data_IF_563624647379
#
_entry.id   IF_563624647379
#
_cell.length_a   1.000
_cell.length_b   1.000
_cell.length_c   1.000
_cell.angle_alpha   90.00
_cell.angle_beta   90.00
_cell.angle_gamma   90.00
#
_symmetry.space_group_name_H-M   'P 1'
#
loop_
_entity.id
_entity.type
_entity.pdbx_description
1 polymer ?
#
# COMPACT_ATOMS: atom_id res chain seq x y z
N UNK A 1 -35.13 -7.06 -30.02
CA UNK A 1 -35.59 -5.64 -29.77
C UNK A 1 -35.42 -4.83 -31.14
N UNK A 2 -36.03 -3.85 -31.58
CA UNK A 2 -35.90 -3.23 -32.61
C UNK A 2 -34.40 -2.09 -32.11
N UNK A 3 -33.80 -1.60 -33.14
CA UNK A 3 -32.62 -1.22 -33.67
C UNK A 3 -33.42 0.08 -32.87
N UNK A 4 -34.60 0.86 -33.13
CA UNK A 4 -34.84 2.10 -32.29
C UNK A 4 -34.50 1.67 -30.65
N UNK A 5 -35.37 1.31 -30.15
CA UNK A 5 -35.19 0.73 -29.06
C UNK A 5 -34.15 0.31 -28.39
N UNK A 6 -33.07 -0.41 -28.90
CA UNK A 6 -32.13 -0.39 -28.88
C UNK A 6 -31.12 1.20 -29.09
N UNK A 7 -31.45 1.86 -29.33
CA UNK A 7 -30.70 3.19 -29.86
C UNK A 7 -31.25 4.35 -28.10
N UNK A 8 -32.48 3.92 -28.00
CA UNK A 8 -32.97 4.36 -26.88
C UNK A 8 -32.63 4.20 -25.81
N UNK A 9 -32.27 2.99 -25.31
CA UNK A 9 -32.18 2.59 -24.42
C UNK A 9 -30.79 2.60 -24.15
N UNK A 10 -29.75 2.89 -25.13
CA UNK A 10 -28.62 3.19 -25.03
C UNK A 10 -28.17 4.50 -24.24
N UNK A 11 -28.84 5.78 -25.19
CA UNK A 11 -29.00 7.30 -24.96
C UNK A 11 -29.19 7.22 -22.89
N UNK A 12 -30.09 6.83 -22.99
CA UNK A 12 -30.61 6.35 -21.97
C UNK A 12 -29.85 6.24 -20.37
N UNK A 13 -28.73 5.10 -21.19
CA UNK A 13 -27.79 4.57 -20.17
C UNK A 13 -27.01 5.76 -20.05
N UNK A 14 -26.49 6.42 -20.98
CA UNK A 14 -25.21 6.77 -21.48
C UNK A 14 -25.72 8.13 -20.38
N UNK A 15 -26.91 8.66 -20.20
CA UNK A 15 -27.42 9.90 -19.68
C UNK A 15 -27.21 8.94 -18.12
N UNK A 16 -27.66 8.03 -17.88
CA UNK A 16 -27.39 7.76 -16.16
C UNK A 16 -25.53 7.90 -15.81
N UNK A 17 -25.16 7.44 -16.69
CA UNK A 17 -23.24 7.27 -16.68
C UNK A 17 -22.79 8.62 -16.48
N UNK A 18 -23.64 9.39 -17.30
CA UNK A 18 -23.05 11.27 -17.10
C UNK A 18 -22.90 11.30 -15.52
N UNK A 19 -24.22 11.15 -15.14
CA UNK A 19 -24.05 11.36 -13.58
C UNK A 19 -23.21 10.33 -12.43
N UNK A 20 -22.75 9.40 -12.86
CA UNK A 20 -22.33 8.43 -11.85
C UNK A 20 -20.79 8.25 -12.11
N UNK A 21 -20.11 8.22 -13.62
CA UNK A 21 -19.06 8.13 -14.22
C UNK A 21 -18.91 8.99 -15.03
N UNK A 22 -18.72 10.47 -15.36
CA UNK A 22 -18.23 11.28 -16.35
C UNK A 22 -17.43 11.40 -17.30
N UNK A 23 -16.42 10.90 -16.33
CA UNK A 23 -15.17 10.08 -17.19
C UNK A 23 -14.85 9.04 -18.48
N UNK A 24 -16.19 8.49 -18.26
CA UNK A 24 -16.28 7.38 -19.02
C UNK A 24 -17.49 7.83 -20.04
N UNK A 25 -18.34 8.47 -19.82
CA UNK A 25 -19.02 8.62 -21.63
C UNK A 25 -18.11 9.15 -22.89
N UNK A 26 -17.69 10.29 -22.33
CA UNK A 26 -16.43 10.18 -23.71
C UNK A 26 -15.82 9.59 -24.58
N UNK A 27 -15.24 8.40 -23.25
CA UNK A 27 -14.68 7.25 -23.89
C UNK A 27 -15.83 6.70 -24.53
N UNK A 28 -16.64 6.00 -24.09
CA UNK A 28 -17.91 5.38 -24.47
C UNK A 28 -18.45 6.12 -25.95
N UNK A 29 -18.67 7.23 -26.08
CA UNK A 29 -19.19 8.03 -27.21
C UNK A 29 -18.10 7.66 -28.54
N UNK A 30 -16.69 8.45 -27.62
CA UNK A 30 -15.64 7.98 -28.83
C UNK A 30 -15.54 6.36 -30.01
N UNK A 31 -16.65 5.24 -29.60
CA UNK A 31 -16.23 4.28 -30.10
C UNK A 31 -17.63 4.37 -31.06
N UNK A 32 -17.10 5.03 -32.39
CA UNK A 32 -17.59 4.80 -33.71
C UNK A 32 -17.59 3.57 -34.47
N UNK A 33 -16.32 2.81 -34.03
CA UNK A 33 -16.50 1.45 -34.94
C UNK A 33 -15.52 0.36 -33.91
N UNK A 34 -16.45 -0.64 -32.69
CA UNK A 34 -16.28 -1.31 -31.97
C UNK A 34 -15.40 -2.47 -33.02
N UNK A 35 -14.25 -3.10 -32.61
CA UNK A 35 -13.59 -4.56 -32.97
C UNK A 35 -14.84 -5.40 -32.74
N UNK A 36 -15.12 -5.80 -32.02
CA UNK A 36 -16.00 -6.90 -31.56
C UNK A 36 -17.45 -6.01 -31.70
N UNK A 37 -18.34 -7.41 -32.15
CA UNK A 37 -19.67 -7.42 -32.89
C UNK A 37 -20.56 -7.76 -32.12
N UNK A 38 -21.85 -7.41 -31.60
CA UNK A 38 -23.12 -8.42 -31.53
C UNK A 38 -23.30 -9.18 -32.15
N UNK A 39 -23.60 -10.46 -31.83
CA UNK A 39 -24.00 -11.56 -32.82
C UNK A 39 -25.40 -12.44 -32.60
N UNK A 40 -26.12 -12.64 -33.43
CA UNK A 40 -27.34 -13.83 -32.55
C UNK A 40 -28.45 -12.80 -32.43
N UNK A 41 -29.53 -13.40 -31.54
CA UNK A 41 -30.78 -12.57 -31.41
C UNK A 41 -31.24 -12.73 -29.69
N UNK A 42 -31.09 -11.94 -28.79
CA UNK A 42 -31.56 -11.94 -27.57
C UNK A 42 -32.63 -12.86 -27.55
N UNK A 43 -33.92 -12.58 -28.61
CA UNK A 43 -35.19 -13.08 -28.70
C UNK A 43 -34.98 -14.61 -28.77
N UNK A 44 -34.09 -15.10 -29.46
CA UNK A 44 -34.17 -16.48 -29.91
C UNK A 44 -32.89 -17.07 -29.00
N UNK A 45 -32.32 -16.72 -28.25
CA UNK A 45 -31.26 -16.89 -27.22
C UNK A 45 -30.24 -17.57 -27.63
N UNK A 46 -29.59 -16.74 -28.96
CA UNK A 46 -28.28 -16.64 -29.47
C UNK A 46 -27.46 -15.73 -29.33
N UNK A 47 -28.17 -14.47 -28.72
CA UNK A 47 -26.89 -12.99 -28.33
C UNK A 47 -25.45 -13.57 -27.60
N UNK A 48 -24.53 -13.31 -28.67
CA UNK A 48 -23.32 -13.57 -28.37
C UNK A 48 -22.49 -12.43 -29.02
N UNK A 49 -20.94 -11.97 -28.64
CA UNK A 49 -20.14 -11.11 -29.28
C UNK A 49 -19.05 -11.75 -29.75
N UNK A 50 -18.74 -11.61 -30.77
CA UNK A 50 -18.22 -11.70 -31.98
C UNK A 50 -16.66 -11.17 -31.60
N UNK A 51 -15.53 -11.73 -31.26
CA UNK A 51 -14.21 -11.23 -31.32
C UNK A 51 -13.51 -11.07 -32.23
N UNK A 52 -14.36 -11.85 -33.87
CA UNK A 52 -13.51 -12.38 -34.99
C UNK A 52 -12.60 -13.03 -35.27
N UNK A 53 -12.29 -13.95 -34.25
CA UNK A 53 -11.65 -15.18 -33.93
C UNK A 53 -12.27 -16.24 -33.40
N UNK A 54 -13.43 -15.37 -32.07
CA UNK A 54 -14.04 -16.13 -31.55
C UNK A 54 -15.16 -15.59 -31.01
N UNK A 55 -15.95 -16.17 -30.38
CA UNK A 55 -16.94 -15.69 -29.48
C UNK A 55 -16.89 -15.99 -28.38
N UNK A 56 -17.30 -14.87 -27.14
CA UNK A 56 -16.95 -14.91 -26.09
C UNK A 56 -17.53 -15.39 -25.04
N UNK A 57 -19.25 -15.79 -25.64
CA UNK A 57 -19.66 -16.61 -24.72
C UNK A 57 -20.24 -17.98 -24.99
N UNK A 58 -19.83 -19.29 -24.41
CA UNK A 58 -20.49 -20.36 -25.09
C UNK A 58 -21.48 -21.37 -24.38
N UNK A 59 -22.82 -21.52 -24.54
CA UNK A 59 -22.67 -21.31 -26.18
C UNK A 59 -23.90 -19.90 -26.41
N UNK A 60 -23.91 -19.27 -25.86
CA UNK A 60 -24.53 -18.00 -25.98
C UNK A 60 -24.56 -16.85 -24.46
N UNK A 61 -25.07 -16.10 -24.45
CA UNK A 61 -24.40 -15.04 -23.62
C UNK A 61 -25.63 -15.01 -22.12
N UNK A 62 -27.02 -15.12 -22.93
CA UNK A 62 -27.75 -15.33 -21.47
C UNK A 62 -27.23 -17.00 -20.66
N UNK A 63 -27.15 -18.00 -21.46
CA UNK A 63 -27.00 -19.09 -20.34
C UNK A 63 -26.21 -19.32 -20.30
N UNK A 64 -24.54 -18.43 -20.40
CA UNK A 64 -23.58 -18.10 -19.78
C UNK A 64 -23.82 -17.48 -18.54
N UNK A 65 -24.38 -16.60 -18.75
CA UNK A 65 -24.49 -15.83 -17.39
C UNK A 65 -25.31 -16.32 -16.78
N UNK A 66 -26.62 -16.97 -16.91
CA UNK A 66 -27.32 -17.67 -15.70
C UNK A 66 -26.82 -18.72 -15.06
N UNK A 67 -26.26 -19.84 -15.91
CA UNK A 67 -25.16 -21.09 -15.82
C UNK A 67 -24.26 -20.08 -14.57
N UNK A 68 -23.76 -19.31 -14.81
CA UNK A 68 -22.70 -18.25 -13.91
C UNK A 68 -23.39 -18.11 -12.78
N UNK A 69 -24.23 -17.02 -12.72
CA UNK A 69 -25.28 -16.94 -11.75
C UNK A 69 -25.61 -18.13 -10.84
N UNK A 70 -26.18 -18.95 -11.31
CA UNK A 70 -26.61 -20.07 -10.28
C UNK A 70 -25.56 -20.68 -9.85
N UNK A 71 -24.33 -20.91 -10.28
CA UNK A 71 -23.43 -21.68 -9.28
C UNK A 71 -23.02 -20.83 -8.67
N UNK A 72 -22.89 -19.31 -8.47
CA UNK A 72 -22.14 -18.34 -8.08
C UNK A 72 -22.90 -17.86 -6.69
N UNK A 73 -24.85 -18.27 -6.93
CA UNK A 73 -25.92 -18.56 -5.74
C UNK A 73 -25.62 -19.74 -4.81
N UNK A 74 -24.89 -20.67 -4.97
CA UNK A 74 -24.77 -21.40 -4.26
C UNK A 74 -23.30 -21.59 -3.47
N UNK A 75 -22.35 -20.90 -4.11
CA UNK A 75 -20.81 -20.63 -3.55
C UNK A 75 -20.66 -18.91 -4.08
N UNK A 76 -20.98 -17.95 -3.26
CA UNK A 76 -20.58 -17.03 -3.68
C UNK A 76 -19.00 -16.69 -3.48
N UNK A 77 -18.06 -16.07 -3.81
CA UNK A 77 -16.74 -15.95 -3.76
C UNK A 77 -16.44 -15.00 -3.10
N UNK A 78 -15.87 -15.30 -1.68
CA UNK A 78 -15.77 -13.95 -1.13
C UNK A 78 -14.26 -13.68 -0.35
N UNK A 79 -14.31 -13.10 -0.39
CA UNK A 79 -12.94 -12.05 0.47
C UNK A 79 -12.79 -11.80 1.95
N UNK A 80 -12.04 -12.53 2.68
CA UNK A 80 -11.90 -12.41 4.07
C UNK A 80 -10.18 -11.20 4.57
N UNK A 81 -10.59 -10.89 5.42
CA UNK A 81 -9.20 -10.41 5.99
C UNK A 81 -9.38 -10.81 7.78
N UNK A 82 -8.16 -10.78 8.28
CA UNK A 82 -8.01 -11.41 9.43
C UNK A 82 -9.27 -10.78 10.39
N UNK A 83 -9.71 -11.37 11.18
CA UNK A 83 -10.90 -11.15 11.97
C UNK A 83 -10.22 -10.47 13.22
N UNK A 84 -10.71 -9.60 13.74
CA UNK A 84 -10.23 -8.94 14.87
C UNK A 84 -9.87 -9.94 16.12
N UNK A 85 -8.85 -10.42 16.90
CA UNK A 85 -8.66 -10.70 17.96
C UNK A 85 -8.97 -10.18 19.23
N UNK A 86 -9.71 -10.80 20.57
CA UNK A 86 -9.82 -10.13 21.54
C UNK A 86 -8.04 -9.66 22.69
N UNK A 87 -7.64 -8.34 22.65
CA UNK A 87 -6.25 -8.14 23.02
C UNK A 87 -6.06 -8.86 24.14
N UNK A 88 -5.45 -9.54 24.91
CA UNK A 88 -5.39 -10.44 25.94
C UNK A 88 -4.96 -9.12 26.64
N UNK A 89 -3.67 -8.57 26.67
CA UNK A 89 -2.70 -7.53 27.35
C UNK A 89 -3.53 -6.22 26.96
N UNK A 90 -4.27 -5.21 27.16
CA UNK A 90 -4.11 -4.44 26.16
C UNK A 90 -3.08 -3.04 26.80
N UNK A 91 -2.43 -2.39 25.76
CA UNK A 91 -1.72 -1.77 25.95
C UNK A 91 -1.89 -0.24 25.25
N UNK A 92 -2.69 -0.32 24.41
CA UNK A 92 -2.75 0.87 23.36
C UNK A 92 -4.80 1.01 23.86
N UNK A 93 -5.21 2.35 23.61
CA UNK A 93 -6.79 2.99 23.99
C UNK A 93 -7.63 2.10 23.17
N UNK A 94 -7.16 1.72 21.70
CA UNK A 94 -8.05 0.80 20.73
C UNK A 94 -7.93 -0.50 21.27
N UNK A 95 -6.92 -1.26 22.30
CA UNK A 95 -6.78 -2.15 22.27
C UNK A 95 -8.10 -2.64 24.07
N UNK A 96 -7.72 -0.92 24.59
CA UNK A 96 -8.86 -1.04 25.43
C UNK A 96 -10.54 -1.15 25.06
N UNK A 97 -10.79 -0.54 24.12
CA UNK A 97 -12.24 -0.06 22.96
C UNK A 97 -12.42 -1.55 22.71
N UNK A 98 -11.34 -2.20 22.28
CA UNK A 98 -11.48 -3.70 21.71
C UNK A 98 -11.76 -4.49 22.81
N UNK A 99 -10.92 -4.56 23.87
CA UNK A 99 -11.29 -5.27 24.93
C UNK A 99 -12.75 -5.37 24.98
N UNK A 100 -13.26 -4.41 25.72
CA UNK A 100 -14.54 -3.93 26.27
C UNK A 100 -15.66 -4.28 25.45
N UNK A 101 -15.30 -4.13 24.15
CA UNK A 101 -16.39 -4.84 23.00
C UNK A 101 -16.66 -6.63 23.08
N UNK A 102 -15.47 -6.95 23.41
CA UNK A 102 -15.17 -8.55 23.47
C UNK A 102 -15.95 -9.16 24.51
N UNK A 103 -15.50 -8.49 25.57
CA UNK A 103 -16.26 -8.44 27.00
C UNK A 103 -17.77 -8.32 27.43
N UNK A 104 -18.37 -7.29 26.14
CA UNK A 104 -19.80 -6.71 26.37
C UNK A 104 -20.81 -7.96 25.83
N UNK A 105 -20.09 -8.46 24.30
CA UNK A 105 -20.65 -9.27 23.60
C UNK A 105 -20.38 -11.02 24.74
N UNK A 106 -19.27 -11.15 25.50
CA UNK A 106 -19.54 -12.32 25.99
C UNK A 106 -20.34 -12.60 27.28
N UNK A 107 -20.85 -11.19 27.88
CA UNK A 107 -21.86 -10.85 29.03
C UNK A 107 -23.33 -11.71 28.29
N UNK A 108 -23.23 -10.92 26.79
CA UNK A 108 -24.73 -11.41 26.48
C UNK A 108 -24.83 -12.51 26.06
N UNK A 109 -23.99 -13.84 26.28
CA UNK A 109 -23.46 -15.02 26.09
C UNK A 109 -23.68 -15.08 24.45
N UNK A 110 -23.21 -14.18 23.81
CA UNK A 110 -23.42 -14.32 22.16
C UNK A 110 -21.49 -15.62 21.71
N UNK A 111 -22.05 -17.21 21.75
CA UNK A 111 -21.55 -18.08 21.58
C UNK A 111 -19.94 -18.21 20.77
N UNK A 112 -20.10 -16.92 19.42
CA UNK A 112 -18.89 -16.88 19.16
C UNK A 112 -19.27 -15.84 18.03
N UNK A 113 -18.04 -14.73 16.98
CA UNK A 113 -18.25 -14.18 15.76
C UNK A 113 -19.11 -15.91 15.11
N UNK A 114 -19.53 -14.69 14.17
CA UNK A 114 -19.91 -16.22 13.02
C UNK A 114 -19.12 -16.10 12.48
N UNK A 115 -18.70 -17.22 12.24
CA UNK A 115 -17.26 -18.10 10.90
C UNK A 115 -17.82 -17.47 9.33
N UNK A 116 -18.85 -16.81 9.38
CA UNK A 116 -19.28 -16.83 8.04
C UNK A 116 -19.96 -15.29 7.90
N UNK A 117 -19.54 -15.18 7.18
CA UNK A 117 -19.76 -12.88 6.65
C UNK A 117 -21.16 -13.26 6.57
N UNK A 118 -22.04 -11.87 7.19
CA UNK A 118 -23.41 -11.50 7.37
C UNK A 118 -23.34 -11.43 5.69
N UNK A 119 -24.46 -11.70 5.17
CA UNK A 119 -25.30 -11.05 4.07
C UNK A 119 -24.99 -9.97 3.53
N UNK A 120 -24.50 -8.79 4.64
CA UNK A 120 -24.28 -7.62 3.81
C UNK A 120 -22.69 -7.78 4.12
N UNK A 121 -22.00 -7.07 2.38
CA UNK A 121 -21.10 -6.85 2.24
C UNK A 121 -20.55 -5.27 2.24
N UNK A 122 -19.23 -5.00 2.49
CA UNK A 122 -18.89 -3.86 2.33
C UNK A 122 -18.72 -3.71 0.60
N UNK A 123 -18.21 -4.31 0.16
CA UNK A 123 -17.88 -4.13 -1.36
C UNK A 123 -18.46 -5.22 -2.33
N UNK A 124 -18.66 -5.51 -3.29
CA UNK A 124 -19.01 -6.42 -4.49
C UNK A 124 -17.64 -6.10 -6.09
N UNK A 125 -16.65 -6.63 -6.08
CA UNK A 125 -15.57 -6.61 -7.06
C UNK A 125 -16.33 -7.81 -7.92
N UNK A 126 -16.55 -6.70 -9.30
CA UNK A 126 -16.56 -7.62 -10.83
C UNK A 126 -15.09 -7.41 -11.55
N UNK A 127 -14.86 -8.93 -12.08
CA UNK A 127 -13.92 -8.85 -12.64
C UNK A 127 -14.17 -8.76 -14.33
N UNK A 128 -14.73 -8.55 -15.39
CA UNK A 128 -15.25 -8.51 -16.60
C UNK A 128 -16.76 -8.26 -16.61
N UNK A 129 -16.91 -7.21 -17.18
CA UNK A 129 -18.16 -6.64 -17.50
C UNK A 129 -18.77 -7.29 -18.48
N UNK A 130 -18.43 -7.62 -19.94
CA UNK A 130 -18.57 -8.08 -21.07
C UNK A 130 -19.97 -7.47 -21.26
N UNK A 131 -21.29 -8.08 -21.88
CA UNK A 131 -22.40 -7.85 -22.44
C UNK A 131 -23.22 -7.33 -20.88
N UNK A 132 -22.84 -7.51 -19.42
CA UNK A 132 -23.45 -7.03 -18.41
C UNK A 132 -24.61 -7.75 -17.82
N UNK A 133 -25.26 -8.91 -18.49
CA UNK A 133 -26.29 -9.47 -18.10
C UNK A 133 -26.23 -9.66 -16.65
N UNK A 134 -25.28 -9.95 -15.93
CA UNK A 134 -25.41 -10.69 -15.01
C UNK A 134 -25.67 -9.38 -14.23
N UNK A 135 -24.95 -8.07 -14.04
CA UNK A 135 -25.67 -6.89 -13.52
C UNK A 135 -26.52 -6.40 -12.27
N UNK A 136 -27.51 -6.74 -12.93
CA UNK A 136 -29.06 -6.48 -12.55
C UNK A 136 -29.11 -7.44 -11.62
N UNK A 137 -29.09 -8.57 -11.94
CA UNK A 137 -29.48 -10.09 -10.63
C UNK A 137 -28.12 -9.92 -9.58
N UNK A 138 -26.69 -9.85 -10.02
CA UNK A 138 -25.95 -9.26 -8.46
C UNK A 138 -26.16 -7.85 -7.63
N UNK A 139 -26.35 -6.71 -7.94
CA UNK A 139 -27.58 -5.83 -7.50
C UNK A 139 -28.71 -6.15 -6.98
N UNK A 140 -29.44 -6.72 -7.01
CA UNK A 140 -30.60 -7.30 -7.15
C UNK A 140 -30.35 -8.02 -5.57
N UNK A 141 -30.21 -9.18 -5.71
CA UNK A 141 -30.11 -10.15 -4.83
C UNK A 141 -28.77 -10.30 -3.65
N UNK A 142 -27.68 -9.29 -3.93
CA UNK A 142 -26.53 -9.46 -3.07
C UNK A 142 -26.60 -7.69 -2.63
N UNK A 143 -26.16 -8.28 -1.33
CA UNK A 143 -26.80 -6.73 -0.49
C UNK A 143 -24.67 -6.12 -0.42
N UNK A 144 -24.67 -5.42 -1.16
CA UNK A 144 -23.36 -4.49 -1.10
C UNK A 144 -23.78 -2.91 -1.01
N UNK A 145 -22.83 -2.62 -0.61
CA UNK A 145 -22.41 -1.05 -0.52
C UNK A 145 -21.58 -0.44 -1.66
N UNK A 146 -20.76 -0.86 -2.42
CA UNK A 146 -20.11 -0.21 -3.15
C UNK A 146 -19.46 -1.17 -4.51
N UNK A 147 -20.07 -0.72 -5.28
CA UNK A 147 -19.87 -1.97 -6.66
C UNK A 147 -18.10 -1.62 -7.40
N UNK A 148 -17.29 -2.47 -7.47
CA UNK A 148 -16.40 -1.97 -8.53
C UNK A 148 -15.99 -3.29 -9.61
N UNK A 149 -16.46 -2.52 -10.69
CA UNK A 149 -16.26 -2.97 -12.05
C UNK A 149 -14.76 -2.86 -12.79
N UNK A 150 -14.54 -3.97 -13.18
CA UNK A 150 -13.03 -4.01 -13.57
C UNK A 150 -13.29 -4.49 -14.97
N UNK A 151 -12.76 -3.59 -16.02
CA UNK A 151 -12.98 -4.51 -17.21
C UNK A 151 -12.03 -3.62 -18.10
N UNK A 152 -11.64 -4.47 -19.45
CA UNK A 152 -10.19 -4.34 -20.19
C UNK A 152 -10.91 -3.63 -21.21
N UNK A 153 -11.85 -3.90 -21.80
CA UNK A 153 -12.71 -3.43 -23.32
C UNK A 153 -13.56 -2.39 -23.19
N UNK A 154 -13.69 -1.18 -23.49
CA UNK A 154 -14.54 -0.16 -23.06
C UNK A 154 -15.88 -0.33 -24.10
N UNK A 155 -15.30 -0.84 -25.35
CA UNK A 155 -16.34 -1.27 -26.55
C UNK A 155 -17.29 -2.31 -25.67
N UNK A 156 -16.77 -3.15 -24.58
CA UNK A 156 -17.75 -4.49 -24.27
C UNK A 156 -18.85 -3.92 -23.17
N UNK A 157 -18.37 -2.47 -22.84
CA UNK A 157 -19.52 -1.77 -22.10
C UNK A 157 -20.38 -0.99 -23.20
N UNK A 158 -19.80 -0.47 -23.69
CA UNK A 158 -20.31 -0.01 -25.28
C UNK A 158 -21.69 -0.55 -25.37
N UNK A 159 -21.03 -1.82 -25.84
CA UNK A 159 -22.65 -3.27 -26.08
C UNK A 159 -23.39 -3.44 -25.25
N UNK A 160 -23.22 -3.60 -23.96
CA UNK A 160 -23.90 -3.86 -22.75
C UNK A 160 -24.95 -2.35 -22.77
N UNK A 161 -24.33 -1.39 -23.17
CA UNK A 161 -25.78 -0.15 -23.09
C UNK A 161 -26.27 -0.45 -23.88
N UNK A 162 -26.47 -1.14 -24.92
CA UNK A 162 -27.56 -1.42 -25.76
C UNK A 162 -28.27 -2.82 -25.19
N UNK A 163 -28.23 -3.32 -24.41
CA UNK A 163 -29.05 -4.80 -24.08
C UNK A 163 -29.27 -4.59 -22.74
N UNK A 164 -28.67 -4.16 -22.29
CA UNK A 164 -29.34 -4.15 -20.58
C UNK A 164 -29.76 -2.63 -20.12
N UNK A 165 -30.35 -2.26 -19.04
CA UNK A 165 -31.03 -1.40 -18.68
C UNK A 165 -30.43 -0.87 -17.34
N UNK A 166 -28.84 -0.26 -17.93
CA UNK A 166 -28.05 0.18 -16.77
C UNK A 166 -28.63 1.52 -16.06
N UNK A 167 -29.19 2.11 -16.70
CA UNK A 167 -30.12 3.22 -15.26
C UNK A 167 -30.82 2.42 -14.43
N UNK A 168 -31.67 1.73 -14.57
CA UNK A 168 -32.46 1.06 -13.54
C UNK A 168 -31.74 0.75 -12.40
N UNK A 169 -31.01 -0.69 -12.70
CA UNK A 169 -29.70 -1.12 -11.87
C UNK A 169 -28.78 -0.11 -11.07
N UNK A 170 -28.29 0.98 -11.84
CA UNK A 170 -27.55 2.22 -11.27
C UNK A 170 -28.51 2.85 -10.41
N UNK A 171 -29.60 3.21 -10.83
CA UNK A 171 -30.34 3.65 -9.99
C UNK A 171 -30.70 3.20 -8.99
N UNK A 172 -31.01 2.22 -8.71
CA UNK A 172 -31.58 1.32 -7.85
C UNK A 172 -30.07 1.14 -6.30
N UNK A 173 -29.35 1.08 -7.26
CA UNK A 173 -27.67 0.83 -6.42
C UNK A 173 -27.87 2.22 -5.21
N UNK A 174 -27.96 3.09 -5.79
CA UNK A 174 -28.08 4.46 -5.79
C UNK A 174 -28.77 4.48 -4.50
N UNK A 175 -30.46 4.42 -4.30
CA UNK A 175 -31.38 4.64 -4.07
C UNK A 175 -31.48 3.64 -2.37
N UNK A 176 -29.94 2.54 -2.60
CA UNK A 176 -29.88 2.08 -1.24
C UNK A 176 -28.88 2.82 -0.69
N UNK A 177 -27.92 3.46 -1.43
CA UNK A 177 -26.79 4.89 -0.80
C UNK A 177 -25.65 4.36 -1.29
N UNK A 178 -25.58 3.07 -2.11
CA UNK A 178 -24.44 2.88 -3.03
C UNK A 178 -23.85 3.15 -4.10
N UNK A 179 -22.78 2.83 -4.16
CA UNK A 179 -21.93 4.02 -4.79
C UNK A 179 -21.35 2.69 -6.37
N UNK A 180 -20.68 3.10 -7.60
CA UNK A 180 -20.47 2.28 -8.42
C UNK A 180 -18.77 3.17 -8.90
N UNK A 181 -18.01 2.17 -8.94
CA UNK A 181 -16.63 2.56 -9.53
C UNK A 181 -16.31 1.79 -10.48
N UNK A 182 -15.72 2.56 -11.74
CA UNK A 182 -15.41 1.46 -13.04
C UNK A 182 -13.77 1.72 -13.54
N UNK A 183 -13.08 0.67 -13.27
CA UNK A 183 -11.86 0.33 -13.66
C UNK A 183 -11.65 -0.30 -14.66
N UNK A 184 -11.06 0.83 -15.71
CA UNK A 184 -10.96 0.65 -17.10
C UNK A 184 -9.43 0.51 -17.74
N UNK A 185 -9.25 -0.27 -17.83
CA UNK A 185 -7.77 -0.04 -19.11
C UNK A 185 -7.10 -1.42 -19.02
N UNK A 186 -5.42 -1.52 -19.76
CA UNK A 186 -5.31 -2.28 -20.07
C UNK A 186 -3.86 -2.79 -19.22
N UNK A 187 -3.84 -2.24 -18.01
CA UNK A 187 -2.57 -2.32 -16.64
C UNK A 187 -2.64 -3.37 -15.56
N UNK A 188 -2.86 -4.30 -15.50
CA UNK A 188 -3.17 -4.79 -14.45
C UNK A 188 -2.63 -4.40 -13.20
N UNK A 189 -1.50 -3.94 -13.13
CA UNK A 189 -0.84 -3.24 -11.70
C UNK A 189 -1.61 -2.30 -11.34
N UNK A 190 -1.79 -1.14 -12.55
CA UNK A 190 -2.54 -0.25 -12.31
C UNK A 190 -3.85 -0.35 -11.77
N UNK A 191 -4.50 -1.25 -12.36
CA UNK A 191 -5.69 -2.01 -11.80
C UNK A 191 -5.90 -2.62 -10.32
N UNK A 192 -4.76 -3.16 -10.21
CA UNK A 192 -5.00 -4.03 -8.80
C UNK A 192 -4.42 -2.53 -7.50
N UNK A 193 -3.93 -1.40 -7.93
CA UNK A 193 -3.54 -0.19 -7.58
C UNK A 193 -4.62 0.19 -7.26
N UNK A 194 -5.47 0.45 -8.41
CA UNK A 194 -6.93 1.04 -8.10
C UNK A 194 -7.80 0.61 -6.96
N UNK A 195 -8.06 -0.65 -6.96
CA UNK A 195 -8.73 -1.46 -6.48
C UNK A 195 -8.32 -1.29 -5.05
N UNK A 196 -7.12 -1.71 -4.92
CA UNK A 196 -6.62 -1.47 -3.56
C UNK A 196 -6.91 0.14 -2.64
N UNK A 197 -6.75 1.11 -3.56
CA UNK A 197 -7.06 2.35 -2.66
C UNK A 197 -8.79 2.49 -2.93
N UNK A 198 -9.63 1.86 -3.74
CA UNK A 198 -11.05 2.85 -3.45
C UNK A 198 -11.23 1.28 -2.34
N UNK A 199 -10.82 0.47 -2.16
CA UNK A 199 -10.80 -0.47 -0.33
C UNK A 199 -10.64 0.34 0.50
N UNK A 200 -9.50 0.81 0.42
CA UNK A 200 -8.46 1.88 1.62
C UNK A 200 -9.26 2.82 1.99
N UNK A 201 -9.67 3.67 0.67
CA UNK A 201 -10.16 5.36 1.42
C UNK A 201 -11.91 5.16 1.09
N UNK A 202 -12.42 5.83 1.92
CA UNK A 202 -13.91 6.12 2.62
C UNK A 202 -14.86 5.23 3.08
N UNK A 203 -14.45 4.28 3.11
CA UNK A 203 -15.04 3.04 3.84
C UNK A 203 -14.18 1.70 4.60
N UNK A 204 -12.95 2.65 5.24
CA UNK A 204 -12.27 1.78 5.72
C UNK A 204 -12.59 0.97 7.07
N UNK A 205 -12.80 -0.54 6.54
CA UNK A 205 -13.57 -1.50 7.61
C UNK A 205 -14.74 -2.27 7.35
N UNK A 206 -14.77 -2.06 5.88
CA UNK A 206 -15.99 -2.59 5.10
C UNK A 206 -15.24 -3.57 3.99
N UNK A 207 -14.34 -4.29 4.03
CA UNK A 207 -13.87 -5.31 3.28
C UNK A 207 -14.23 -6.40 4.00
N UNK A 208 -13.96 -6.86 5.25
CA UNK A 208 -14.26 -8.41 5.00
C UNK A 208 -15.56 -9.06 4.37
N UNK A 209 -15.78 -10.24 4.40
CA UNK A 209 -16.56 -10.40 3.10
C UNK A 209 -16.97 -9.72 2.33
N UNK A 210 -16.08 -9.48 1.62
CA UNK A 210 -16.52 -8.66 0.17
C UNK A 210 -16.70 -9.87 -1.21
N UNK A 211 -17.69 -9.25 -1.65
CA UNK A 211 -18.19 -10.35 -2.65
C UNK A 211 -16.90 -10.10 -4.03
N UNK A 212 -16.28 -11.16 -4.57
CA UNK A 212 -15.93 -11.22 -6.13
C UNK A 212 -16.79 -12.26 -7.33
N UNK A 213 -16.69 -11.75 -8.16
CA UNK A 213 -17.47 -11.90 -9.36
C UNK A 213 -16.48 -11.66 -10.31
N UNK A 214 -16.54 -13.05 -11.08
CA UNK A 214 -15.01 -13.27 -12.21
C UNK A 214 -16.66 -13.53 -13.28
N UNK A 215 -16.42 -12.35 -14.61
CA UNK A 215 -17.10 -12.88 -15.60
C UNK A 215 -16.93 -13.76 -16.39
N UNK A 216 -15.48 -13.14 -16.77
CA UNK A 216 -15.22 -14.45 -18.43
C UNK A 216 -13.71 -14.34 -18.01
N UNK A 217 -12.97 -15.51 -18.42
CA UNK A 217 -11.26 -15.21 -18.02
C UNK A 217 -10.74 -14.54 -19.30
N UNK A 218 -9.51 -13.63 -18.73
CA UNK A 218 -8.44 -12.67 -19.67
C UNK A 218 -7.30 -13.21 -18.68
N UNK A 219 -6.36 -13.08 -19.40
CA UNK A 219 -5.16 -13.13 -18.81
C UNK A 219 -4.62 -11.91 -17.96
N UNK A 220 -5.46 -10.88 -18.39
CA UNK A 220 -5.20 -9.35 -17.70
C UNK A 220 -6.29 -9.18 -16.40
N UNK A 221 -6.99 -9.41 -16.35
CA UNK A 221 -8.34 -9.20 -15.47
C UNK A 221 -7.71 -10.60 -14.57
N UNK A 222 -7.36 -11.65 -14.92
CA UNK A 222 -6.95 -12.45 -13.72
C UNK A 222 -5.47 -12.32 -13.25
N UNK A 223 -4.85 -11.54 -13.83
CA UNK A 223 -3.31 -10.76 -13.26
C UNK A 223 -4.03 -9.51 -12.40
N UNK A 224 -4.93 -9.23 -12.74
CA UNK A 224 -5.25 -7.56 -11.94
C UNK A 224 -5.76 -8.35 -10.50
N UNK A 225 -6.36 -9.13 -10.19
CA UNK A 225 -6.99 -10.13 -9.48
C UNK A 225 -6.03 -10.77 -8.33
N UNK A 226 -4.83 -11.58 -9.37
CA UNK A 226 -3.59 -11.63 -8.82
C UNK A 226 -2.61 -10.49 -7.77
N UNK A 227 -2.44 -10.12 -9.11
CA UNK A 227 -1.75 -8.23 -7.77
C UNK A 227 -2.35 -7.85 -6.68
N UNK A 228 -3.45 -7.96 -6.98
CA UNK A 228 -4.84 -7.38 -6.19
C UNK A 228 -4.59 -8.50 -4.62
N UNK A 229 -4.65 -9.07 -5.07
CA UNK A 229 -4.31 -10.49 -3.37
C UNK A 229 -3.31 -10.82 -2.98
N UNK A 230 -2.37 -10.27 -3.66
CA UNK A 230 -1.14 -9.91 -3.37
C UNK A 230 -0.76 -8.42 -2.08
N UNK A 231 -1.51 -7.63 -2.49
CA UNK A 231 -1.94 -6.09 -1.32
C UNK A 231 -2.77 -6.99 -0.15
N UNK A 232 -3.49 -7.79 -0.19
CA UNK A 232 -4.79 -8.34 0.95
C UNK A 232 -4.31 -8.20 2.12
N UNK A 233 -2.99 -8.62 2.59
CA UNK A 233 -2.28 -8.85 3.74
C UNK A 233 -1.99 -6.94 4.31
N UNK A 234 -1.71 -6.53 3.51
CA UNK A 234 -1.07 -4.99 4.07
C UNK A 234 -2.51 -4.29 3.70
N UNK A 235 -4.16 -4.70 2.96
CA UNK A 235 -5.27 -3.75 3.45
C UNK A 235 -5.39 -3.70 4.95
N UNK A 236 -5.04 -4.85 5.54
CA UNK A 236 -5.60 -4.65 6.87
C UNK A 236 -4.70 -3.80 7.98
N UNK A 237 -3.29 -3.11 7.29
CA UNK A 237 -2.51 -2.80 8.47
C UNK A 237 -2.89 -1.10 8.40
N UNK A 238 -2.58 -0.94 10.03
CA UNK A 238 -3.60 0.02 10.27
C UNK A 238 -2.73 1.87 9.97
N UNK A 239 -3.38 2.86 9.96
CA UNK A 239 -2.52 4.21 9.45
C UNK A 239 -1.55 5.26 10.41
N UNK A 240 -1.51 4.14 11.52
CA UNK A 240 -0.98 4.50 12.94
C UNK A 240 -1.48 4.78 14.12
N UNK A 241 -0.93 4.20 15.38
CA UNK A 241 -1.96 4.54 16.44
C UNK A 241 -1.87 5.99 16.69
N UNK A 242 -3.26 5.97 18.02
CA UNK A 242 -3.25 7.34 18.41
C UNK A 242 -2.11 7.95 19.40
N UNK A 243 -1.62 6.72 20.26
CA UNK A 243 -0.32 6.81 21.43
C UNK A 243 1.01 7.66 20.18
N UNK A 244 1.30 6.45 19.26
CA UNK A 244 2.30 7.00 18.28
C UNK A 244 1.97 8.18 17.63
N UNK A 245 1.05 9.22 17.68
CA UNK A 245 1.12 9.85 16.76
C UNK A 245 1.04 11.05 17.67
N UNK A 246 0.40 10.63 18.84
CA UNK A 246 1.08 11.75 20.07
C UNK A 246 2.64 11.66 20.39
N UNK A 247 2.88 10.81 20.39
CA UNK A 247 4.40 10.78 20.80
C UNK A 247 5.19 11.59 19.40
N UNK A 248 4.59 11.65 18.65
CA UNK A 248 5.66 12.39 17.31
C UNK A 248 5.52 13.54 17.17
N UNK A 249 3.47 13.96 17.65
CA UNK A 249 3.42 15.71 17.97
C UNK A 249 3.99 15.98 18.45
N UNK A 250 4.56 15.53 19.69
CA UNK A 250 4.98 16.18 21.09
C UNK A 250 7.02 16.12 20.20
N UNK A 251 7.48 14.84 20.80
CA UNK A 251 8.72 15.30 19.67
C UNK A 251 9.30 16.21 18.34
N UNK A 252 7.90 16.55 17.57
CA UNK A 252 8.03 17.48 16.81
C UNK A 252 8.51 18.73 17.62
N UNK A 253 7.45 18.91 18.62
CA UNK A 253 7.02 20.23 19.19
C UNK A 253 8.76 20.32 19.84
N UNK A 254 8.85 19.75 20.37
CA UNK A 254 10.31 19.42 21.42
C UNK A 254 11.20 20.00 20.31
N UNK A 255 11.53 18.92 19.01
CA UNK A 255 12.82 18.93 18.32
C UNK A 255 12.63 20.97 17.68
N UNK A 256 12.00 20.97 17.56
CA UNK A 256 11.62 22.79 16.58
C UNK A 256 11.67 23.30 17.74
N UNK A 257 11.36 23.72 19.34
CA UNK A 257 11.52 24.51 20.14
C UNK A 257 12.78 24.83 20.66
N UNK A 258 13.50 23.94 20.92
CA UNK A 258 14.76 23.49 21.74
C UNK A 258 15.54 23.27 21.07
N UNK A 259 15.79 23.51 19.49
CA UNK A 259 17.36 22.96 19.46
C UNK A 259 17.80 24.01 18.31
N UNK A 260 18.88 24.05 17.53
CA UNK A 260 19.02 24.67 15.96
C UNK A 260 19.02 23.83 15.42
N UNK A 261 18.53 24.16 14.10
CA UNK A 261 18.50 23.34 13.15
C UNK A 261 18.53 24.22 11.95
N UNK A 262 19.07 23.36 10.58
CA UNK A 262 18.70 23.48 9.37
C UNK A 262 17.44 22.54 8.73
N UNK A 263 16.68 22.52 7.54
CA UNK A 263 15.44 22.28 7.33
C UNK A 263 16.26 21.44 5.96
N UNK A 264 15.95 20.19 5.63
CA UNK A 264 15.77 19.75 4.54
C UNK A 264 15.05 19.91 3.85
N UNK A 265 14.86 20.72 2.66
CA UNK A 265 13.96 21.00 1.81
C UNK A 265 14.33 19.92 0.56
N UNK A 266 13.40 19.41 -0.01
CA UNK A 266 13.50 18.61 -0.99
C UNK A 266 13.43 19.62 -2.61
N UNK A 267 14.59 20.54 -2.72
CA UNK A 267 14.67 21.28 -3.92
C UNK A 267 15.85 21.23 -4.58
N UNK A 268 15.79 20.90 -5.70
CA UNK A 268 16.93 20.35 -6.89
C UNK A 268 18.27 21.47 -6.17
N UNK A 269 19.53 20.39 -6.39
CA UNK A 269 20.83 20.79 -5.92
C UNK A 269 21.84 20.59 -7.38
N UNK A 270 22.45 21.76 -7.21
CA UNK A 270 23.82 21.00 -7.84
C UNK A 270 24.15 20.06 -7.79
N UNK A 271 24.97 19.18 -9.21
CA UNK A 271 25.29 17.98 -8.72
C UNK A 271 26.63 18.18 -8.43
N UNK A 272 26.43 17.20 -7.13
CA UNK A 272 28.09 17.08 -6.19
C UNK A 272 29.22 16.19 -7.36
N UNK A 273 30.37 16.56 -7.35
CA UNK A 273 31.76 15.92 -8.15
C UNK A 273 32.08 14.69 -7.58
N UNK A 274 31.67 14.70 -6.38
CA UNK A 274 32.24 13.66 -5.77
C UNK A 274 31.38 12.27 -5.15
N UNK A 275 31.21 11.41 -5.10
CA UNK A 275 30.39 9.94 -4.75
C UNK A 275 30.18 10.18 -3.39
N UNK A 276 28.44 9.97 -3.24
CA UNK A 276 28.15 9.58 -1.74
C UNK A 276 28.36 7.98 -1.06
N UNK A 277 28.68 7.40 0.10
CA UNK A 277 28.71 6.20 0.40
C UNK A 277 27.49 6.05 1.39
N UNK A 278 26.50 5.44 0.88
CA UNK A 278 25.21 4.98 1.98
C UNK A 278 25.47 3.56 3.16
N UNK A 279 25.84 3.79 3.74
CA UNK A 279 25.82 2.79 4.54
C UNK A 279 24.79 2.26 5.90
N UNK A 280 24.87 1.28 5.24
CA UNK A 280 23.37 0.46 6.33
C UNK A 280 23.65 -0.40 7.15
N UNK A 281 23.98 -1.32 8.27
CA UNK A 281 24.00 -2.47 9.38
C UNK A 281 24.00 -3.78 8.68
N UNK A 282 23.39 -4.35 7.91
CA UNK A 282 23.36 -5.47 6.90
C UNK A 282 25.20 -6.28 7.20
N UNK A 283 25.09 -7.81 6.85
CA UNK A 283 26.00 -8.70 7.48
C UNK A 283 27.37 -8.20 6.44
N UNK A 284 26.34 -7.92 4.86
CA UNK A 284 28.26 -7.42 4.01
C UNK A 284 29.20 -6.25 3.92
N UNK A 285 28.39 -5.81 5.41
CA UNK A 285 29.14 -4.54 5.62
C UNK A 285 30.92 -5.04 6.74
N UNK A 286 30.63 -6.28 7.26
CA UNK A 286 32.08 -6.77 7.53
C UNK A 286 32.94 -7.23 6.53
N UNK A 287 32.45 -7.49 5.45
CA UNK A 287 33.51 -7.56 4.34
C UNK A 287 33.91 -6.59 3.36
N UNK A 288 33.29 -5.22 3.96
CA UNK A 288 33.74 -4.44 2.94
C UNK A 288 34.70 -2.98 4.42
N UNK A 289 34.62 -2.70 5.25
CA UNK A 289 35.39 -2.28 6.07
C UNK A 289 36.38 -1.43 5.31
N UNK A 290 37.69 -2.40 4.77
CA UNK A 290 38.77 -2.10 4.42
C UNK A 290 38.36 -1.04 3.21
N UNK A 291 37.57 -1.29 2.46
CA UNK A 291 37.40 -0.42 1.29
C UNK A 291 36.73 0.57 1.36
N UNK A 292 36.00 0.70 2.27
CA UNK A 292 35.11 1.87 3.05
C UNK A 292 36.35 2.81 3.86
N UNK A 293 37.52 2.22 4.10
CA UNK A 293 38.16 3.18 4.48
C UNK A 293 39.09 3.52 3.73
N UNK A 294 39.00 2.76 2.68
CA UNK A 294 40.22 3.24 1.04
C UNK A 294 39.48 4.49 0.54
N UNK A 295 38.08 4.81 1.00
CA UNK A 295 37.18 5.68 -0.45
C UNK A 295 36.90 6.76 0.68
N UNK A 296 36.97 6.68 2.02
CA UNK A 296 36.56 7.60 3.15
C UNK A 296 37.34 9.29 2.24
N UNK A 297 38.31 9.19 1.92
CA UNK A 297 39.10 10.37 1.70
C UNK A 297 38.13 11.08 0.52
N UNK A 298 37.91 10.10 -0.49
CA UNK A 298 37.32 10.96 -1.73
C UNK A 298 36.09 10.94 -2.09
N UNK A 299 35.10 10.27 -0.88
CA UNK A 299 33.46 10.26 -0.66
C UNK A 299 32.80 10.91 0.01
N UNK A 300 31.82 11.48 0.18
CA UNK A 300 30.77 11.80 1.10
C UNK A 300 30.10 10.68 2.12
N UNK A 301 30.19 10.13 2.79
CA UNK A 301 29.87 8.71 4.05
C UNK A 301 28.54 9.26 4.89
N UNK A 302 27.61 8.68 4.60
CA UNK A 302 26.29 8.89 5.48
C UNK A 302 25.84 7.29 5.86
N UNK A 303 26.15 7.06 7.10
CA UNK A 303 25.36 6.38 8.64
C UNK A 303 24.02 6.77 8.39
N UNK A 304 23.10 5.27 8.42
CA UNK A 304 22.06 5.14 8.27
C UNK A 304 21.62 4.15 9.74
N UNK A 305 21.23 4.99 10.62
CA UNK A 305 21.05 4.01 11.60
C UNK A 305 21.35 3.15 13.23
N UNK A 306 21.75 1.92 13.04
CA UNK A 306 22.70 1.26 13.68
C UNK A 306 24.05 1.22 13.11
N UNK A 307 24.50 1.75 11.55
CA UNK A 307 25.79 1.66 10.95
C UNK A 307 26.58 2.41 11.54
N UNK A 308 26.27 3.50 12.46
CA UNK A 308 27.50 4.39 12.83
C UNK A 308 27.86 3.93 14.10
N UNK A 309 27.45 2.70 14.82
CA UNK A 309 28.32 1.90 15.88
C UNK A 309 29.16 1.11 15.22
N UNK A 310 29.14 0.43 13.65
CA UNK A 310 29.93 -0.73 12.99
C UNK A 310 31.28 0.36 12.59
N UNK A 311 30.79 1.53 12.20
CA UNK A 311 31.35 2.56 11.63
C UNK A 311 33.15 2.88 12.35
N UNK A 312 32.36 3.41 13.80
CA UNK A 312 32.61 4.14 14.90
C UNK A 312 34.09 2.94 15.55
N UNK A 313 33.23 1.76 15.55
CA UNK A 313 34.06 0.89 16.18
C UNK A 313 35.39 0.45 14.98
N UNK A 314 35.19 0.66 13.82
CA UNK A 314 36.16 0.67 12.91
C UNK A 314 36.94 1.59 12.70
N UNK A 315 37.15 3.42 13.29
CA UNK A 315 37.68 4.02 13.12
C UNK A 315 37.23 5.07 12.26
N UNK A 316 36.11 4.31 11.59
CA UNK A 316 35.51 5.52 9.96
C UNK A 316 34.61 6.17 10.44
N UNK A 317 34.47 7.80 10.34
CA UNK A 317 34.14 8.52 11.36
C UNK A 317 33.33 9.14 10.02
N UNK A 318 31.70 9.04 9.74
CA UNK A 318 30.86 9.49 8.97
C UNK A 318 30.65 11.17 8.58
N UNK A 319 30.71 11.62 7.18
CA UNK A 319 30.20 12.64 7.00
C UNK A 319 28.61 13.25 7.86
N UNK A 320 27.52 12.64 7.53
CA UNK A 320 26.34 12.23 7.76
C UNK A 320 25.77 11.28 8.40
N UNK A 321 25.12 11.22 9.76
CA UNK A 321 24.19 10.45 10.03
C UNK A 321 22.63 10.53 10.52
N UNK A 322 21.98 9.47 9.36
CA UNK A 322 20.61 9.73 9.64
C UNK A 322 19.98 8.87 10.26
N UNK A 323 18.75 9.76 10.90
CA UNK A 323 18.01 8.76 11.73
C UNK A 323 16.31 9.27 11.43
N UNK A 324 15.47 8.04 11.78
CA UNK A 324 14.04 8.36 11.58
C UNK A 324 13.50 8.02 12.78
N UNK A 325 14.13 6.92 13.83
CA UNK A 325 13.64 6.29 14.85
C UNK A 325 13.00 7.30 15.77
N UNK A 326 11.89 6.93 16.15
CA UNK A 326 11.22 7.85 17.42
C UNK A 326 11.26 6.93 19.08
N UNK A 327 11.86 5.86 18.95
CA UNK A 327 12.14 5.35 20.12
C UNK A 327 13.44 5.51 21.06
N UNK A 328 12.65 5.55 22.30
CA UNK A 328 13.99 6.41 23.20
C UNK A 328 15.24 5.73 23.42
N UNK A 329 14.98 4.52 22.98
CA UNK A 329 16.51 3.35 22.97
C UNK A 329 17.64 4.11 22.02
N UNK A 330 17.07 4.56 20.67
CA UNK A 330 17.93 5.15 19.84
C UNK A 330 18.42 6.95 20.58
N UNK A 331 18.62 6.84 21.36
CA UNK A 331 19.52 8.06 22.25
C UNK A 331 20.44 7.28 23.01
N UNK A 332 19.64 5.90 23.81
CA UNK A 332 20.98 5.42 24.19
C UNK A 332 21.70 4.84 23.56
N UNK A 333 21.53 4.06 22.64
CA UNK A 333 22.45 3.71 21.68
C UNK A 333 23.43 4.62 20.86
N UNK A 334 23.06 6.17 20.33
CA UNK A 334 23.61 6.77 19.98
C UNK A 334 24.88 7.74 21.08
N UNK A 335 24.15 7.76 22.48
CA UNK A 335 24.92 8.12 23.97
C UNK A 335 26.13 6.78 24.08
N UNK A 336 25.90 5.68 24.39
CA UNK A 336 26.93 4.50 24.35
C UNK A 336 27.97 4.78 23.19
N UNK A 337 27.51 5.19 21.93
CA UNK A 337 28.68 4.98 20.76
C UNK A 337 29.67 6.18 20.98
N UNK A 338 29.60 7.46 21.79
CA UNK A 338 30.31 8.31 21.67
C UNK A 338 31.74 7.71 22.61
N UNK A 339 31.61 6.69 22.87
CA UNK A 339 32.42 6.03 23.85
C UNK A 339 33.91 5.59 22.89
N UNK A 340 34.00 6.18 21.52
CA UNK A 340 34.64 5.50 20.75
C UNK A 340 34.71 6.76 19.92
N UNK A 341 34.04 7.55 19.57
CA UNK A 341 34.59 8.91 19.11
C UNK A 341 33.28 10.11 19.47
N UNK A 342 33.94 11.43 19.98
CA UNK A 342 32.98 12.55 19.63
C UNK A 342 32.29 12.47 18.10
N UNK A 343 31.17 13.19 18.51
CA UNK A 343 30.43 13.22 17.27
C UNK A 343 30.88 14.91 16.57
N UNK A 344 31.89 14.98 16.89
CA UNK A 344 32.09 16.97 16.32
C UNK A 344 32.43 16.58 15.12
N UNK A 345 31.88 17.13 14.03
CA UNK A 345 32.29 17.07 12.37
C UNK A 345 30.83 15.69 11.59
N UNK A 346 30.16 15.04 12.80
CA UNK A 346 28.96 14.59 12.00
C UNK A 346 28.25 15.28 11.64
N UNK A 347 26.98 15.68 11.25
CA UNK A 347 26.29 16.50 10.79
C UNK A 347 25.01 14.94 10.76
N UNK A 348 24.12 15.79 12.42
CA UNK A 348 22.54 14.63 12.01
C UNK A 348 21.59 15.04 10.95
N UNK A 349 21.28 14.11 10.39
CA UNK A 349 20.23 14.16 9.49
C UNK A 349 18.75 13.44 9.87
N UNK A 350 18.26 14.00 10.41
CA UNK A 350 16.91 13.38 11.53
C UNK A 350 15.35 13.77 11.00
N UNK A 351 14.82 12.99 11.30
CA UNK A 351 13.33 13.15 11.38
C UNK A 351 12.90 14.41 12.38
N UNK A 352 12.08 14.94 12.43
CA UNK A 352 11.45 15.79 13.43
C UNK A 352 11.16 15.15 14.39
N UNK A 353 10.60 14.11 14.50
CA UNK A 353 10.01 13.16 14.99
C UNK A 353 10.74 12.28 16.02
N UNK A 354 11.98 12.41 15.74
CA UNK A 354 12.95 11.47 16.81
C UNK A 354 13.11 11.86 18.20
N UNK A 355 13.51 11.14 19.27
CA UNK A 355 13.59 11.20 20.41
C UNK A 355 14.11 12.96 20.63
N UNK A 356 13.82 13.85 21.43
CA UNK A 356 14.07 15.22 21.45
C UNK A 356 15.61 15.18 22.08
N UNK A 357 16.06 14.20 22.45
CA UNK A 357 17.13 14.22 23.28
C UNK A 357 18.29 14.05 22.11
N UNK A 358 18.21 13.21 21.17
CA UNK A 358 19.22 13.44 20.03
C UNK A 358 19.42 13.86 19.29
N UNK A 359 18.54 15.64 18.89
CA UNK A 359 19.49 16.47 17.97
C UNK A 359 20.62 16.76 19.05
N UNK A 360 20.80 17.28 20.45
CA UNK A 360 21.52 17.91 21.33
C UNK A 360 22.87 17.02 21.70
N UNK A 361 22.71 15.32 20.37
CA UNK A 361 24.24 14.71 20.67
C UNK A 361 24.90 14.82 19.50
N UNK A 362 24.52 16.06 18.83
CA UNK A 362 25.89 16.40 17.47
C UNK A 362 25.64 18.25 17.44
N UNK A 363 26.69 18.32 16.66
CA UNK A 363 26.85 20.02 16.56
C UNK A 363 26.22 20.67 15.63
N UNK A 364 26.04 19.80 14.44
CA UNK A 364 25.09 20.21 13.63
C UNK A 364 24.00 19.06 13.35
N UNK A 365 22.94 20.20 13.05
CA UNK A 365 21.52 18.88 12.89
C UNK A 365 20.70 19.33 11.60
N UNK A 366 20.37 18.82 11.24
CA UNK A 366 19.11 19.20 9.32
C UNK A 366 17.98 18.04 10.18
N UNK A 367 16.92 18.84 10.22
CA UNK A 367 15.15 17.96 10.20
C UNK A 367 15.10 17.97 9.14
N UNK A 368 13.95 17.61 9.05
CA UNK A 368 13.10 17.38 7.57
C UNK A 368 11.56 16.12 8.11
N UNK A 369 10.64 16.92 7.60
CA UNK A 369 9.07 16.83 7.76
C UNK A 369 9.16 15.13 6.85
N UNK A 370 8.09 13.97 7.68
CA UNK A 370 7.83 13.03 7.18
C UNK A 370 6.72 13.45 6.51
N UNK A 371 6.23 12.02 5.18
CA UNK A 371 5.26 12.52 4.16
C UNK A 371 4.22 11.80 4.81
N UNK A 372 4.47 10.65 5.86
CA UNK A 372 2.90 10.15 6.23
C UNK A 372 2.72 10.46 7.74
N UNK A 373 2.90 10.97 8.67
CA UNK A 373 2.45 11.60 10.08
C UNK A 373 1.87 12.68 10.12
N UNK A 374 0.64 12.14 11.34
CA UNK A 374 0.42 14.03 12.19
C UNK A 374 1.14 15.14 12.24
N UNK A 375 2.39 14.75 12.12
CA UNK A 375 3.09 15.81 13.18
C UNK A 375 4.04 16.70 11.51
N UNK A 376 3.55 16.38 10.47
CA UNK A 376 3.91 17.06 9.55
C UNK A 376 2.39 17.99 9.13
N UNK A 377 1.52 17.01 9.35
CA UNK A 377 0.00 17.99 9.16
C UNK A 377 0.56 19.12 9.87
N UNK A 378 0.67 18.89 10.92
CA UNK A 378 0.44 19.65 12.09
C UNK A 378 1.56 21.20 12.13
N UNK A 379 3.10 20.75 11.77
CA UNK A 379 3.86 21.70 11.86
C UNK A 379 4.44 22.22 10.98
N UNK A 380 4.30 20.86 9.81
CA UNK A 380 5.34 21.30 8.48
C UNK A 380 4.54 21.78 7.54
N UNK A 381 3.07 22.60 7.63
CA UNK A 381 2.27 23.39 6.63
C UNK A 381 3.17 24.23 5.82
N UNK A 382 4.21 24.92 6.12
CA UNK A 382 4.50 25.84 5.28
C UNK A 382 5.75 25.25 4.68
N UNK A 383 5.82 23.97 4.78
CA UNK A 383 7.46 23.49 4.12
C UNK A 383 7.08 21.89 3.20
N UNK A 384 7.78 21.59 2.90
CA UNK A 384 7.59 20.19 1.96
C UNK A 384 8.03 19.14 3.11
N UNK A 385 6.90 18.23 2.98
CA UNK A 385 7.55 17.07 3.23
C UNK A 385 8.67 16.03 2.34
N UNK A 386 10.02 15.41 2.96
CA UNK A 386 10.75 14.41 2.35
C UNK A 386 9.93 13.22 2.01
N UNK A 387 8.97 13.05 0.45
CA UNK A 387 8.79 11.75 0.51
C UNK A 387 9.79 10.79 0.25
N UNK A 388 9.61 9.14 0.43
CA UNK A 388 10.27 8.48 0.60
C UNK A 388 11.75 8.22 0.87
N UNK A 389 11.93 8.64 1.93
CA UNK A 389 12.86 8.55 3.58
C UNK A 389 12.77 7.64 4.21
N UNK A 390 11.69 6.86 3.90
CA UNK A 390 10.78 5.45 4.59
C UNK A 390 10.78 4.36 3.20
N UNK A 391 10.37 2.94 4.39
CA UNK A 391 10.35 2.58 5.61
C UNK A 391 11.81 2.27 6.84
N UNK A 392 12.75 2.64 5.72
CA UNK A 392 13.88 2.01 6.84
C UNK A 392 15.12 3.73 7.07
N UNK A 393 15.99 3.70 7.54
CA UNK A 393 16.51 4.75 7.52
C UNK A 393 17.59 4.65 6.89
N UNK A 394 17.71 3.81 6.09
CA UNK A 394 18.56 3.86 5.15
C UNK A 394 18.03 4.40 3.82
N UNK A 395 16.75 4.52 3.82
CA UNK A 395 15.88 5.04 2.78
C UNK A 395 16.01 6.60 2.66
N UNK A 396 15.80 7.56 4.03
CA UNK A 396 16.62 8.45 4.76
C UNK A 396 17.98 9.01 3.65
N UNK A 397 18.90 7.97 3.79
CA UNK A 397 20.51 8.37 3.60
C UNK A 397 20.34 8.48 2.32
N UNK A 398 19.93 7.68 1.74
CA UNK A 398 19.85 7.80 0.06
C UNK A 398 18.82 9.05 -0.67
N UNK A 399 18.02 8.90 0.29
CA UNK A 399 16.85 10.42 -0.45
C UNK A 399 17.82 11.86 -0.07
N UNK A 400 18.27 11.94 1.08
CA UNK A 400 19.21 13.23 1.59
C UNK A 400 20.52 13.29 0.62
N UNK A 401 20.76 12.42 -0.02
CA UNK A 401 22.07 12.21 -1.21
C UNK A 401 21.17 12.79 -2.14
N UNK A 402 20.70 12.44 -2.71
CA UNK A 402 19.90 12.78 -3.81
C UNK A 402 19.73 14.10 -3.96
N UNK A 403 19.01 14.34 -2.66
CA UNK A 403 18.21 15.91 -2.00
C UNK A 403 19.89 17.02 -2.12
N UNK A 404 20.67 16.51 -1.68
CA UNK A 404 22.20 16.90 -1.80
C UNK A 404 22.65 17.34 -3.24
N UNK A 405 22.12 16.36 -4.20
CA UNK A 405 22.59 16.39 -5.44
C UNK A 405 23.40 15.42 -6.25
N UNK A 406 24.19 14.38 -5.10
CA UNK A 406 24.50 13.30 -5.38
C UNK A 406 23.71 12.38 -6.71
N UNK A 407 24.87 11.93 -7.63
CA UNK A 407 24.66 11.20 -8.85
C UNK A 407 25.09 9.99 -8.93
N UNK A 408 26.67 9.69 -8.27
CA UNK A 408 27.27 8.93 -8.18
C UNK A 408 26.70 8.11 -6.22
N UNK A 409 25.87 7.13 -6.33
CA UNK A 409 25.85 6.66 -5.04
C UNK A 409 26.31 4.95 -4.81
N UNK A 410 26.99 5.08 -4.01
CA UNK A 410 27.40 3.69 -3.36
C UNK A 410 26.41 3.02 -1.94
N UNK A 411 25.93 1.76 -2.35
CA UNK A 411 25.43 1.00 -1.19
C UNK A 411 26.16 0.38 -0.67
N UNK A 412 26.47 0.41 1.12
CA UNK A 412 27.26 -0.65 1.62
C UNK A 412 26.25 -1.17 2.53
N UNK A 413 26.52 -2.15 3.01
CA UNK A 413 25.84 -3.01 4.15
C UNK A 413 23.94 -2.89 4.11
N UNK A 414 23.36 -2.78 3.07
CA UNK A 414 22.23 -2.41 2.48
C UNK A 414 21.58 -3.92 2.05
N UNK A 415 21.41 -4.97 3.11
CA UNK A 415 21.28 -6.29 2.81
C UNK A 415 19.74 -6.84 2.19
N UNK A 416 19.05 -5.91 3.10
CA UNK A 416 16.95 -6.09 2.75
C UNK A 416 17.19 -7.89 2.79
N UNK A 417 18.06 -8.50 3.43
CA UNK A 417 17.59 -9.96 3.40
C UNK A 417 19.39 -10.66 3.31
N UNK A 418 19.13 -12.04 3.44
CA UNK A 418 20.25 -12.83 4.40
C UNK A 418 20.35 -14.45 3.30
N UNK A 419 21.38 -14.01 2.89
CA UNK A 419 22.09 -15.25 2.37
C UNK A 419 22.21 -16.85 2.88
N UNK A 420 22.41 -16.36 4.74
CA UNK A 420 22.82 -17.36 5.55
C UNK A 420 21.68 -16.91 6.58
N UNK A 421 20.48 -17.98 6.54
CA UNK A 421 19.62 -17.44 7.57
C UNK A 421 19.98 -17.19 9.17
N UNK A 422 21.32 -17.50 9.52
CA UNK A 422 21.98 -17.57 11.12
C UNK A 422 22.50 -16.21 10.74
N UNK A 423 22.58 -15.29 10.11
CA UNK A 423 22.86 -13.78 10.11
C UNK A 423 22.03 -12.72 9.75
N UNK A 424 21.49 -11.60 10.05
CA UNK A 424 21.02 -10.93 10.16
C UNK A 424 21.16 -9.62 10.21
N UNK A 425 22.30 -9.39 10.65
CA UNK A 425 22.66 -7.89 11.19
C UNK A 425 24.42 -8.51 11.54
N UNK A 426 25.24 -7.04 11.15
CA UNK A 426 26.21 -7.25 11.18
C UNK A 426 27.06 -7.53 12.90
N UNK A 427 28.18 -8.43 12.48
CA UNK A 427 28.58 -9.19 14.17
C UNK A 427 28.91 -7.43 14.90
N UNK A 428 29.35 -6.36 14.58
CA UNK A 428 29.69 -5.23 15.25
C UNK A 428 28.51 -4.59 15.74
N UNK A 429 27.10 -4.68 14.86
CA UNK A 429 26.18 -3.93 15.28
C UNK A 429 25.47 -4.38 16.82
N UNK A 430 24.54 -3.54 17.25
CA UNK A 430 23.84 -3.14 18.75
C UNK A 430 23.32 -4.56 18.72
N UNK A 431 22.50 -5.21 17.74
CA UNK A 431 21.79 -6.03 17.91
C UNK A 431 22.35 -7.29 17.80
N UNK A 432 23.49 -7.57 17.84
CA UNK A 432 24.27 -8.83 18.21
C UNK A 432 25.17 -8.72 19.01
N UNK A 433 26.00 -6.93 19.75
CA UNK A 433 26.44 -7.04 20.90
C UNK A 433 26.21 -6.81 22.27
N UNK A 434 24.48 -6.69 22.25
CA UNK A 434 24.14 -6.20 23.77
C UNK A 434 23.40 -7.36 23.98
N UNK A 435 23.92 -7.95 25.24
CA UNK A 435 23.05 -8.64 25.79
C UNK A 435 21.53 -8.38 26.71
N UNK A 436 20.80 -7.55 26.41
CA UNK A 436 19.98 -7.11 27.09
C UNK A 436 18.63 -7.22 26.03
N UNK A 437 19.22 -6.77 24.88
CA UNK A 437 18.25 -7.19 23.37
C UNK A 437 18.08 -8.30 22.99
N UNK A 438 19.23 -9.08 22.97
CA UNK A 438 18.92 -10.82 23.23
C UNK A 438 18.34 -11.17 24.11
N UNK A 439 18.58 -11.30 25.14
CA UNK A 439 17.42 -11.80 26.63
C UNK A 439 16.09 -10.97 26.06
N UNK A 440 16.01 -9.77 25.57
CA UNK A 440 14.09 -9.47 25.85
C UNK A 440 13.86 -9.37 24.65
N UNK A 441 14.57 -9.77 23.48
CA UNK A 441 14.13 -9.70 21.78
C UNK A 441 13.97 -11.06 21.95
N UNK A 442 13.95 -12.23 21.99
CA UNK A 442 13.95 -13.82 21.65
C UNK A 442 12.42 -14.01 20.62
N UNK A 443 12.22 -12.74 19.48
CA UNK A 443 11.79 -13.20 18.64
C UNK A 443 12.03 -14.67 18.23
N UNK A 444 11.54 -15.63 17.93
CA UNK A 444 11.99 -16.66 16.76
C UNK A 444 12.22 -15.73 15.32
N UNK A 445 13.31 -15.97 14.90
CA UNK A 445 13.43 -15.38 13.17
C UNK A 445 12.34 -16.52 12.85
N UNK A 446 11.27 -15.75 12.39
CA UNK A 446 10.31 -16.37 11.65
C UNK A 446 10.90 -16.61 10.43
N UNK A 447 10.70 -17.78 10.03
CA UNK A 447 11.56 -19.02 9.13
C UNK A 447 11.33 -17.43 8.23
N UNK A 448 12.50 -17.50 7.18
CA UNK A 448 12.56 -16.34 5.97
C UNK A 448 11.63 -17.08 5.01
N UNK A 449 10.49 -16.08 4.82
CA UNK A 449 9.36 -17.58 3.67
C UNK A 449 9.75 -17.44 2.42
N UNK A 450 10.28 -16.36 2.10
CA UNK A 450 10.83 -15.41 0.50
C UNK A 450 11.89 -15.96 0.19
N UNK A 451 12.45 -16.35 -0.82
CA UNK A 451 13.26 -16.70 -1.97
C UNK A 451 13.36 -15.55 -2.97
N UNK A 452 14.19 -14.52 -2.40
CA UNK A 452 13.97 -13.55 -3.89
C UNK A 452 15.84 -13.75 -4.61
N UNK A 453 15.53 -13.43 -5.74
CA UNK A 453 17.18 -12.62 -6.58
C UNK A 453 18.09 -11.79 -5.18
N UNK A 454 19.20 -12.24 -5.16
CA UNK A 454 20.23 -11.48 -5.01
C UNK A 454 20.92 -10.33 -5.36
N UNK A 455 21.74 -9.56 -4.91
CA UNK A 455 22.29 -8.85 -5.72
C UNK A 455 23.82 -9.44 -6.65
N UNK A 456 24.26 -10.52 -6.47
CA UNK A 456 24.97 -10.91 -6.17
C UNK A 456 24.92 -12.47 -6.29
#
# INVERSE_FOLDING_TARGET
MSEATMAELYERNLAALERRAPGLVPVLRSIAAPKSRLCGSLEHGELNLDLGHARLYEPDARQFADSQLANYRLRPTRMYINLPKCPRQPELIPHFVLRAVFDHFAELSVPAFPTDPHEHAGFMIVYGIGLGLHLPELVENYDFRHLILVEQFAEFIHHSLHLVDWAAWLDRLEARGGTVRFLIGTDPGQMAQRIYWDLRHGQFGLIDGAYVYRHYSSYLLDKAEELFREKLPVLGVGAGFFEDEEKMLRNTFANLAECDFSLLEPKRRLEKPVPALIVGSGPSIDGAIEELRRLRESAVLFSCGTALGVLLRNGIKPDFHCEVENDPQVWEHLSDYRRWTDFDGITLIASTTVDPRIPGLFPERILYFRDTVSSTGFFGKNFKAVYGAAPTVTNLGLRAALIFGFRDIYLFGVDLGTRRPDLHHSKDSFYLTDETWKATHTKQIEPMCHELPGNF
#
